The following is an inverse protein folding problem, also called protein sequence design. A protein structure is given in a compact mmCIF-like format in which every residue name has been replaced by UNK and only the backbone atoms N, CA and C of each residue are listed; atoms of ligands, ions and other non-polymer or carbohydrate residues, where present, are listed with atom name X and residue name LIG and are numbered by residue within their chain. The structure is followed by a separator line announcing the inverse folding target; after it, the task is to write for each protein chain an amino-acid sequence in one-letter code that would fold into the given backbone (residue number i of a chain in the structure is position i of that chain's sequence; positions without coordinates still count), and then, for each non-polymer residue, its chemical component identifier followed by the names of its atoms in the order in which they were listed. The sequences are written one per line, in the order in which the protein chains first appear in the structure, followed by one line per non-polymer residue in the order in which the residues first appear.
data_IF_648571708165
#
_entry.id   IF_648571708165
#
_cell.length_a   1.000
_cell.length_b   1.000
_cell.length_c   1.000
_cell.angle_alpha   90.00
_cell.angle_beta   90.00
_cell.angle_gamma   90.00
#
_symmetry.space_group_name_H-M   'P 1'
#
loop_
_entity.id
_entity.type
_entity.pdbx_description
1 polymer ?
#
# COMPACT_ATOMS: atom_id res chain seq x y z
N UNK A 1 -12.18 -7.42 5.84
CA UNK A 1 -10.46 -7.15 5.13
C UNK A 1 -10.60 -5.66 5.58
N UNK A 2 -9.61 -5.28 6.16
CA UNK A 2 -9.95 -3.96 6.87
C UNK A 2 -9.02 -2.41 5.45
N UNK A 3 -10.18 -2.19 4.44
CA UNK A 3 -9.44 -1.57 3.40
C UNK A 3 -8.26 -0.10 3.77
N UNK A 4 -8.68 0.22 5.05
CA UNK A 4 -7.85 1.61 5.14
C UNK A 4 -6.79 1.53 5.78
N UNK A 5 -6.26 0.13 6.49
CA UNK A 5 -5.06 -0.78 6.71
C UNK A 5 -4.99 -1.10 5.27
N UNK A 6 -5.07 -1.84 4.67
CA UNK A 6 -4.68 -2.38 3.51
C UNK A 6 -3.92 -1.02 2.62
N UNK A 7 -4.65 -0.06 2.64
CA UNK A 7 -4.30 1.62 1.69
C UNK A 7 -2.59 1.66 2.53
N UNK A 8 -2.73 2.05 4.05
CA UNK A 8 -2.11 2.67 4.80
C UNK A 8 -0.31 1.54 4.76
N UNK A 9 -0.58 0.54 4.60
CA UNK A 9 0.06 -0.56 4.66
C UNK A 9 1.08 -0.06 3.44
N UNK A 10 0.23 -0.63 2.25
CA UNK A 10 0.89 -0.44 0.95
C UNK A 10 1.63 1.01 0.81
N UNK A 11 1.04 1.86 1.14
CA UNK A 11 1.46 3.35 1.02
C UNK A 11 2.81 3.03 2.01
N UNK A 12 2.70 2.76 3.35
CA UNK A 12 3.99 2.79 4.28
C UNK A 12 5.43 1.73 4.07
N UNK A 13 4.86 0.87 3.19
CA UNK A 13 6.02 -0.06 2.64
C UNK A 13 6.95 0.10 1.67
N UNK A 14 6.07 1.32 0.63
CA UNK A 14 6.52 1.85 -0.27
C UNK A 14 7.71 3.04 -0.16
N UNK A 15 6.95 3.97 1.03
CA UNK A 15 7.45 4.77 1.53
C UNK A 15 9.21 4.39 1.62
N UNK A 16 9.02 3.09 2.68
CA UNK A 16 10.33 2.55 3.23
C UNK A 16 11.76 2.26 1.83
N UNK A 17 10.78 1.91 0.53
CA UNK A 17 11.57 1.54 -0.09
C UNK A 17 11.50 -0.35 -0.32
N UNK A 18 10.28 -0.88 0.65
CA UNK A 18 10.16 -2.68 0.79
C UNK A 18 9.03 -2.91 -0.76
N UNK A 19 9.78 -2.56 -1.74
CA UNK A 19 9.19 -2.71 -3.22
C UNK A 19 10.15 -3.99 -3.61
N UNK A 20 9.38 -5.03 -4.22
CA UNK A 20 8.13 -5.24 -5.07
C UNK A 20 7.21 -5.53 -3.68
N UNK A 21 6.13 -5.15 -4.30
CA UNK A 21 4.76 -6.01 -3.65
C UNK A 21 3.82 -6.53 -4.21
N UNK A 22 3.47 -7.45 -3.85
CA UNK A 22 1.96 -8.10 -4.35
C UNK A 22 0.76 -8.58 -3.18
N UNK A 23 -0.14 -9.28 -3.82
CA UNK A 23 -1.72 -9.37 -3.23
C UNK A 23 -1.19 -10.30 -1.92
N UNK A 24 0.10 -11.26 -2.10
CA UNK A 24 0.12 -12.49 -0.99
C UNK A 24 0.96 -11.69 0.02
N UNK A 25 1.66 -10.56 -0.08
CA UNK A 25 2.58 -10.14 1.36
C UNK A 25 1.51 -9.88 1.83
N UNK A 26 0.65 -9.79 1.62
CA UNK A 26 -0.89 -9.05 2.74
C UNK A 26 -1.94 -9.86 3.04
N UNK A 27 -1.43 -11.53 2.37
CA UNK A 27 -2.96 -12.28 2.18
C UNK A 27 -4.18 -11.68 2.15
N UNK A 28 -4.12 -11.17 0.63
CA UNK A 28 -5.72 -10.59 0.10
C UNK A 28 -5.76 -11.05 -1.27
N UNK A 29 -6.88 -11.03 -1.79
CA UNK A 29 -6.87 -11.18 -3.14
C UNK A 29 -6.29 -10.31 -4.26
N UNK A 30 -6.32 -10.71 -5.48
CA UNK A 30 -5.73 -9.47 -6.40
C UNK A 30 -6.77 -8.42 -6.33
N UNK A 31 -7.79 -8.97 -6.70
CA UNK A 31 -9.01 -7.20 -6.45
C UNK A 31 -8.47 -6.24 -5.64
N UNK A 32 -8.88 -7.15 -4.24
CA UNK A 32 -8.46 -6.52 -3.23
C UNK A 32 -7.08 -5.48 -3.19
N UNK A 33 -6.39 -5.99 -3.36
CA UNK A 33 -5.11 -5.10 -3.98
C UNK A 33 -5.28 -4.37 -4.60
N UNK A 34 -5.10 -4.68 -6.33
CA UNK A 34 -5.48 -3.97 -7.47
C UNK A 34 -6.86 -2.45 -6.70
N UNK A 35 -7.66 -2.75 -5.83
CA UNK A 35 -8.77 -1.75 -5.97
C UNK A 35 -8.25 -0.90 -4.49
N UNK A 36 -6.73 -1.49 -3.85
CA UNK A 36 -6.21 -0.18 -2.85
C UNK A 36 -5.18 0.26 -3.63
N UNK A 37 -4.65 -0.49 -4.31
CA UNK A 37 -3.51 0.47 -5.36
C UNK A 37 -4.02 1.26 -6.19
N UNK A 38 -4.99 0.92 -6.96
CA UNK A 38 -5.44 2.42 -7.91
C UNK A 38 -6.40 3.26 -7.10
N UNK A 39 -6.95 3.02 -5.95
CA UNK A 39 -7.64 4.20 -5.49
C UNK A 39 -6.28 5.04 -4.88
N UNK A 40 -5.01 4.26 -4.09
CA UNK A 40 -3.84 5.55 -3.67
C UNK A 40 -3.41 6.28 -4.95
N UNK A 41 -3.57 5.54 -6.41
CA UNK A 41 -2.83 6.32 -6.81
C UNK A 41 -3.91 7.09 -8.27
N UNK A 42 -4.97 7.01 -7.95
CA UNK A 42 -6.41 7.84 -8.61
C UNK A 42 -6.14 8.91 -7.28
N UNK A 43 -6.06 9.08 -5.99
CA UNK A 43 -6.35 10.06 -5.17
C UNK A 43 -4.95 10.54 -4.50
N UNK A 44 -3.91 10.41 -5.81
CA UNK A 44 -2.44 10.82 -5.86
C UNK A 44 -1.64 11.11 -4.31
N UNK A 45 -2.11 9.56 -3.97
CA UNK A 45 -0.95 9.16 -2.93
C UNK A 45 0.48 8.57 -3.08
N UNK A 46 -0.04 7.77 -4.41
CA UNK A 46 1.06 6.99 -5.04
C UNK A 46 1.18 7.31 -6.46
N UNK A 47 2.36 7.22 -6.70
CA UNK A 47 2.72 7.67 -8.44
C UNK A 47 3.56 6.81 -8.94
N UNK A 48 3.93 6.85 -10.35
CA UNK A 48 5.32 5.63 -10.80
C UNK A 48 5.03 4.54 -11.07
N UNK A 49 3.49 4.13 -10.79
CA UNK A 49 3.29 2.48 -10.76
C UNK A 49 3.02 2.21 -12.44
N UNK A 50 3.81 1.09 -12.77
CA UNK A 50 3.50 0.29 -13.83
C UNK A 50 2.16 -0.60 -14.38
N UNK A 51 1.89 -0.60 -15.74
CA UNK A 51 0.70 -1.17 -15.99
C UNK A 51 0.88 -2.44 -16.84
N UNK A 52 0.19 -3.47 -16.39
CA UNK A 52 0.65 -4.65 -17.28
C UNK A 52 -0.76 -5.88 -16.76
N UNK A 53 -1.32 -6.43 -17.92
CA UNK A 53 -2.50 -7.09 -17.83
C UNK A 53 -3.97 -6.25 -17.53
N UNK A 54 -4.05 -5.31 -17.52
CA UNK A 54 -4.72 -4.46 -16.76
C UNK A 54 -4.88 -4.42 -15.16
N UNK A 55 -3.71 -4.54 -14.80
CA UNK A 55 -3.70 -4.03 -13.29
C UNK A 55 -2.78 -3.29 -13.05
N UNK A 56 -2.11 -2.80 -11.57
CA UNK A 56 -1.49 -2.20 -11.41
C UNK A 56 -0.15 -2.55 -10.59
N UNK A 57 0.89 -2.72 -10.99
CA UNK A 57 2.31 -3.21 -10.35
C UNK A 57 3.17 -2.02 -9.51
N UNK A 58 3.37 -2.88 -8.48
CA UNK A 58 4.09 -2.18 -7.37
C UNK A 58 5.49 -2.38 -7.75
N UNK A 59 6.39 -2.25 -8.89
CA UNK A 59 7.43 -2.52 -9.13
C UNK A 59 8.55 -2.04 -7.68
N UNK A 60 10.19 -3.10 -7.98
CA UNK A 60 11.08 -2.21 -7.19
C UNK A 60 11.87 -0.43 -7.92
N UNK A 61 11.09 -0.41 -9.38
CA UNK A 61 11.56 0.86 -9.70
C UNK A 61 10.22 1.12 -10.00
N UNK A 62 10.03 2.60 -10.07
CA UNK A 62 8.68 3.63 -10.23
C UNK A 62 7.93 4.34 -9.07
N UNK A 63 7.47 3.12 -8.62
CA UNK A 63 6.32 3.66 -7.28
C UNK A 63 6.73 4.43 -5.89
N UNK A 64 6.61 5.59 -6.45
CA UNK A 64 7.01 6.83 -5.90
C UNK A 64 5.70 7.21 -4.68
N UNK A 65 5.82 7.79 -3.17
CA UNK A 65 4.97 8.24 -2.37
C UNK A 65 5.00 9.68 -2.53
N UNK A 66 3.70 10.85 -3.00
CA UNK A 66 3.76 12.02 -3.10
C UNK A 66 3.93 13.07 -1.67
N UNK A 67 3.84 13.80 -1.62
CA UNK A 67 3.76 14.68 -0.90
C UNK A 67 2.49 14.13 0.36
N UNK A 68 1.33 14.32 -0.75
CA UNK A 68 0.08 13.70 -0.28
C UNK A 68 -0.18 12.33 0.26
N UNK A 69 0.92 11.17 -0.08
CA UNK A 69 0.75 10.12 0.59
C UNK A 69 0.98 10.68 2.10
N UNK A 70 2.57 10.98 1.68
CA UNK A 70 3.12 11.37 3.51
C UNK A 70 2.25 11.75 4.48
N UNK A 71 1.21 13.01 4.03
CA UNK A 71 0.44 13.63 4.35
C UNK A 71 -0.40 12.56 5.11
N UNK A 72 -0.95 11.94 4.01
CA UNK A 72 -1.85 10.69 4.71
C UNK A 72 -1.12 9.59 5.70
N UNK A 73 -0.08 9.43 5.60
CA UNK A 73 0.88 8.43 6.77
C UNK A 73 1.00 9.27 7.66
N UNK A 74 1.60 10.29 8.15
CA UNK A 74 1.32 11.04 9.36
C UNK A 74 -0.27 11.43 10.07
N UNK A 75 -1.60 11.63 9.19
CA UNK A 75 -2.37 11.82 9.60
C UNK A 75 -3.14 10.68 10.45
N UNK A 76 -2.81 9.41 9.84
CA UNK A 76 -3.30 8.37 10.27
C UNK A 76 -1.97 7.59 11.47
N UNK A 77 -1.77 8.37 12.47
CA UNK A 77 -0.90 8.30 13.40
C UNK A 77 -1.45 7.12 14.26
N UNK A 78 -2.77 6.21 14.12
CA UNK A 78 -3.16 5.61 15.30
C UNK A 78 -2.98 4.12 14.87
N UNK A 79 -2.91 3.94 13.16
CA UNK A 79 -2.44 3.18 12.22
C UNK A 79 -0.73 2.83 12.67
N UNK A 80 -0.14 3.88 12.15
CA UNK A 80 1.39 3.73 12.84
C UNK A 80 2.07 2.90 13.51
N UNK A 81 1.48 3.76 15.13
CA UNK A 81 1.37 3.21 16.56
C UNK A 81 1.09 1.69 16.25
N UNK A 82 0.31 0.65 15.56
CA UNK A 82 0.08 -0.84 15.63
C UNK A 82 0.62 -1.41 14.39
N UNK A 83 1.06 -0.61 13.37
CA UNK A 83 1.47 -0.99 12.07
C UNK A 83 2.72 -1.72 12.74
N UNK A 84 3.29 -3.05 12.50
CA UNK A 84 4.75 -3.60 12.91
C UNK A 84 5.51 -3.83 11.42
N UNK A 85 5.29 -3.30 10.16
CA UNK A 85 5.79 -4.14 8.95
C UNK A 85 5.38 -5.14 8.72
N UNK A 86 5.65 -5.34 6.90
CA UNK A 86 5.32 -6.33 5.88
C UNK A 86 5.14 -7.40 6.70
N UNK A 87 6.30 -7.92 7.90
CA UNK A 87 6.05 -9.31 8.32
C UNK A 87 4.68 -9.72 9.55
N UNK A 88 4.12 -8.83 9.75
CA UNK A 88 2.97 -9.12 10.58
C UNK A 88 1.80 -8.79 9.96
N UNK A 89 2.07 -8.04 9.08
CA UNK A 89 1.10 -7.14 8.20
C UNK A 89 -0.35 -7.91 8.05
N UNK A 90 -0.26 -9.47 7.68
CA UNK A 90 -1.29 -10.40 7.15
C UNK A 90 -2.14 -10.41 8.30
N UNK A 91 -1.85 -10.65 9.64
CA UNK A 91 -2.57 -10.77 10.88
C UNK A 91 -3.01 -9.31 11.28
N UNK A 92 -2.33 -8.44 11.55
CA UNK A 92 -2.64 -6.71 11.11
C UNK A 92 -4.11 -6.18 10.66
N UNK A 93 -4.03 -6.46 9.49
CA UNK A 93 -5.27 -6.11 8.21
C UNK A 93 -6.69 -6.78 8.50
N UNK A 94 -6.56 -7.66 9.54
CA UNK A 94 -7.26 -8.77 9.30
C UNK A 94 -8.04 -8.40 10.94
N UNK A 95 -7.39 -7.77 12.37
CA UNK A 95 -7.90 -7.29 13.17
C UNK A 95 -8.67 -5.99 13.00
#
# INVERSE_FOLDING_TARGET
MNKDKLRYAILKEVNEGNTPLTEEDFDVSEGEFDDAVNFLSREKYLTGLFWADDRPHVNKIGPEVTERGENYLKENSMLSKTYRGLKEVREWIKL
#
